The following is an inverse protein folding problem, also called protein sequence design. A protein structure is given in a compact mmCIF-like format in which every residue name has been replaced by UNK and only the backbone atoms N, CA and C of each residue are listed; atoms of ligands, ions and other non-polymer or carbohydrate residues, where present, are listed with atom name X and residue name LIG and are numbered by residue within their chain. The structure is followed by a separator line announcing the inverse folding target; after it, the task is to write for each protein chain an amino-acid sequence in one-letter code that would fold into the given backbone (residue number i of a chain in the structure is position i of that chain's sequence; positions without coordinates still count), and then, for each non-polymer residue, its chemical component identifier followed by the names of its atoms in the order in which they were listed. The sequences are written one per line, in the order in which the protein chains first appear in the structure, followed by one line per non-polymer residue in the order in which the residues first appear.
data_IF_068281072399
#
_entry.id   IF_068281072399
#
_cell.length_a   1.000
_cell.length_b   1.000
_cell.length_c   1.000
_cell.angle_alpha   90.00
_cell.angle_beta   90.00
_cell.angle_gamma   90.00
#
_symmetry.space_group_name_H-M   'P 1'
#
loop_
_entity.id
_entity.type
_entity.pdbx_description
1 polymer ?
#
# COMPACT_ATOMS: atom_id res chain seq x y z
N UNK A 1 -12.86 4.28 15.05
CA UNK A 1 -14.07 4.35 13.68
C UNK A 1 -14.05 3.15 13.93
N UNK A 2 -15.54 3.08 13.69
CA UNK A 2 -16.51 1.81 13.13
C UNK A 2 -17.38 1.91 11.56
N UNK A 3 -16.10 1.21 10.58
CA UNK A 3 -16.55 0.95 9.39
C UNK A 3 -17.63 -0.39 8.79
N UNK A 4 -18.05 -0.98 7.84
CA UNK A 4 -18.67 -1.81 7.56
C UNK A 4 -17.27 -2.63 6.59
N UNK A 5 -17.77 -3.90 6.72
CA UNK A 5 -16.65 -4.77 5.90
C UNK A 5 -16.77 -4.14 4.06
N UNK A 6 -17.76 -3.82 3.78
CA UNK A 6 -17.80 -3.11 2.03
C UNK A 6 -17.11 -2.18 1.90
N UNK A 7 -17.18 -1.37 3.34
CA UNK A 7 -16.31 0.09 3.39
C UNK A 7 -14.74 -0.11 3.22
N UNK A 8 -14.44 -1.01 4.29
CA UNK A 8 -12.80 -1.35 4.44
C UNK A 8 -12.57 -2.08 3.66
N UNK A 9 -13.23 -2.79 2.34
CA UNK A 9 -12.55 -3.52 1.30
C UNK A 9 -12.42 -2.44 -0.30
N UNK A 10 -13.71 -1.24 0.09
CA UNK A 10 -13.14 -0.82 -0.82
C UNK A 10 -12.08 0.40 -1.06
N UNK A 11 -12.34 0.99 0.83
CA UNK A 11 -10.68 1.72 1.15
C UNK A 11 -9.55 0.74 0.15
N UNK A 12 -9.43 -0.27 0.90
CA UNK A 12 -8.21 -1.14 0.12
C UNK A 12 -8.40 -1.12 -1.19
N UNK A 13 -9.28 -1.38 -1.86
CA UNK A 13 -9.40 -1.63 -3.50
C UNK A 13 -8.71 -0.17 -4.19
N UNK A 14 -9.32 0.96 -3.49
CA UNK A 14 -9.22 2.02 -3.65
C UNK A 14 -7.68 2.61 -3.62
N UNK A 15 -7.21 2.60 -2.60
CA UNK A 15 -5.44 2.23 -2.10
C UNK A 15 -4.46 1.81 -3.02
N UNK A 16 -4.81 0.43 -3.23
CA UNK A 16 -4.56 -0.39 -4.35
C UNK A 16 -4.77 0.10 -5.89
N UNK A 17 -5.33 0.78 -6.20
CA UNK A 17 -5.77 1.25 -7.42
C UNK A 17 -4.76 2.38 -7.68
N UNK A 18 -5.14 3.08 -6.51
CA UNK A 18 -4.08 4.57 -6.85
C UNK A 18 -1.96 3.99 -7.02
N UNK A 19 -1.46 2.68 -6.22
CA UNK A 19 -0.63 2.21 -6.25
C UNK A 19 -0.33 1.74 -7.99
N UNK A 20 -1.13 1.27 -8.37
CA UNK A 20 -1.42 0.72 -9.55
C UNK A 20 -1.08 1.42 -10.53
N UNK A 21 -1.97 3.46 -10.34
CA UNK A 21 -1.51 4.63 -11.15
C UNK A 21 -0.32 4.82 -11.09
N UNK A 22 0.01 5.09 -9.96
CA UNK A 22 1.92 5.62 -9.86
C UNK A 22 2.80 4.26 -10.47
N UNK A 23 2.59 3.45 -10.37
CA UNK A 23 3.35 2.08 -11.09
C UNK A 23 2.65 1.81 -12.53
N UNK A 24 2.49 2.97 -13.00
CA UNK A 24 1.85 2.98 -14.83
C UNK A 24 2.62 3.73 -15.10
N UNK A 25 3.95 4.15 -14.59
CA UNK A 25 5.01 5.82 -15.16
C UNK A 25 5.86 4.94 -16.26
N UNK A 26 5.43 5.48 -17.22
CA UNK A 26 6.35 5.39 -18.41
C UNK A 26 7.66 6.11 -18.38
N UNK A 27 7.67 7.32 -18.02
CA UNK A 27 8.78 8.65 -17.51
C UNK A 27 9.03 8.59 -16.58
N UNK A 28 10.27 9.54 -16.21
CA UNK A 28 10.79 9.50 -14.95
C UNK A 28 10.08 9.70 -13.78
N UNK A 29 10.35 9.11 -12.81
CA UNK A 29 9.58 9.33 -11.59
C UNK A 29 10.23 10.93 -11.08
N UNK A 30 9.54 11.98 -11.01
CA UNK A 30 9.71 13.14 -10.84
C UNK A 30 9.60 13.19 -9.01
N UNK A 31 10.01 14.49 -8.64
CA UNK A 31 9.93 14.58 -7.35
C UNK A 31 8.38 14.94 -7.09
N UNK A 32 7.78 15.42 -8.00
CA UNK A 32 6.25 15.85 -7.62
C UNK A 32 5.82 14.06 -7.33
N UNK A 33 5.97 13.29 -8.25
CA UNK A 33 5.81 11.66 -8.20
C UNK A 33 5.95 10.89 -6.69
N UNK A 34 7.53 11.30 -6.64
CA UNK A 34 7.65 11.18 -5.41
C UNK A 34 6.96 11.73 -4.42
N UNK A 35 6.71 12.80 -3.82
CA UNK A 35 6.12 13.37 -2.91
C UNK A 35 4.34 12.80 -2.62
N UNK A 36 3.56 12.84 -4.34
CA UNK A 36 2.41 12.15 -4.23
C UNK A 36 2.73 10.64 -3.90
N UNK A 37 3.75 9.70 -4.17
CA UNK A 37 3.78 8.45 -3.22
C UNK A 37 4.12 8.06 -2.62
N UNK A 38 4.92 9.08 -2.04
CA UNK A 38 5.00 9.34 -0.11
C UNK A 38 3.75 9.50 0.90
N UNK A 39 2.78 10.29 0.48
CA UNK A 39 1.43 10.32 0.36
C UNK A 39 -0.03 9.63 0.61
N UNK A 40 0.71 8.48 -0.45
CA UNK A 40 0.20 7.62 -0.95
C UNK A 40 0.29 6.63 0.08
N UNK A 41 1.49 5.93 0.64
CA UNK A 41 2.72 5.26 1.20
C UNK A 41 1.70 5.22 2.30
N UNK A 42 2.11 6.88 3.74
CA UNK A 42 1.78 7.01 4.80
C UNK A 42 0.19 6.84 4.67
N UNK A 43 -0.89 7.01 3.95
CA UNK A 43 -2.56 6.80 3.48
C UNK A 43 -2.56 5.46 3.86
N UNK A 44 -2.08 4.27 3.02
CA UNK A 44 -1.99 3.22 3.16
C UNK A 44 -1.62 2.65 4.51
N UNK A 45 -0.33 2.85 5.49
CA UNK A 45 -0.15 2.92 6.37
C UNK A 45 -1.34 2.86 7.65
N UNK A 46 -1.42 3.75 7.37
CA UNK A 46 -2.56 4.36 8.66
C UNK A 46 -4.64 3.82 8.06
N UNK A 47 -4.49 3.24 7.31
CA UNK A 47 -5.58 2.54 6.49
C UNK A 47 -5.29 1.60 6.99
N UNK A 48 -4.27 0.84 6.69
CA UNK A 48 -3.97 -0.86 7.25
C UNK A 48 -4.22 -0.80 8.56
N UNK A 49 -3.98 -0.15 9.57
CA UNK A 49 -4.44 -0.14 11.04
C UNK A 49 -5.84 -0.13 11.53
N UNK A 50 -6.40 1.00 10.58
CA UNK A 50 -8.04 1.08 10.73
C UNK A 50 -8.86 -0.09 9.94
N UNK A 51 -8.03 -1.05 8.92
CA UNK A 51 -8.53 -2.10 8.35
C UNK A 51 -8.26 -3.19 9.78
N UNK A 52 -7.16 -3.46 10.11
CA UNK A 52 -6.88 -4.09 10.84
C UNK A 52 -8.03 -4.21 12.82
N UNK A 53 -7.66 -3.26 13.13
CA UNK A 53 -8.56 -3.12 14.31
C UNK A 53 -10.19 -3.02 14.58
N UNK A 54 -10.88 -3.12 12.31
CA UNK A 54 -12.14 -3.34 12.19
C UNK A 54 -12.79 -4.78 11.89
N UNK A 55 -12.05 -5.10 11.45
CA UNK A 55 -11.69 -6.93 10.64
C UNK A 55 -11.65 -7.65 12.15
N UNK A 56 -10.94 -7.34 12.81
CA UNK A 56 -10.58 -8.29 14.08
C UNK A 56 -11.90 -7.90 15.22
N UNK A 57 -12.55 -6.81 14.94
CA UNK A 57 -14.02 -6.75 15.97
C UNK A 57 -15.07 -7.12 15.37
N UNK A 58 -14.83 -6.83 13.97
CA UNK A 58 -16.62 -7.21 12.87
C UNK A 58 -16.10 -8.70 12.76
N UNK A 59 -15.19 -9.43 12.40
CA UNK A 59 -15.29 -10.43 11.75
C UNK A 59 -14.61 -11.49 12.56
N UNK A 60 -14.06 -11.37 14.03
CA UNK A 60 -13.32 -12.06 14.66
C UNK A 60 -12.38 -12.58 13.88
N UNK A 61 -11.32 -11.62 12.78
CA UNK A 61 -10.90 -12.62 11.56
C UNK A 61 -9.50 -12.40 12.30
N UNK A 62 -8.60 -13.69 11.95
CA UNK A 62 -7.67 -13.88 12.63
C UNK A 62 -6.14 -13.26 12.00
N UNK A 63 -5.55 -12.93 12.59
CA UNK A 63 -4.38 -12.08 12.05
C UNK A 63 -3.64 -12.10 10.88
N UNK A 64 -4.05 -13.81 10.20
CA UNK A 64 -3.75 -14.53 9.40
C UNK A 64 -4.29 -14.18 7.98
N UNK A 65 -5.56 -13.70 8.43
CA UNK A 65 -6.50 -13.22 6.88
C UNK A 65 -6.31 -11.89 6.45
N UNK A 66 -5.73 -10.86 7.88
CA UNK A 66 -6.01 -9.82 7.85
C UNK A 66 -4.54 -9.43 6.81
N UNK A 67 -3.80 -10.48 7.16
CA UNK A 67 -2.66 -9.97 6.58
C UNK A 67 -2.58 -10.94 5.07
N UNK A 68 -3.35 -11.73 5.03
CA UNK A 68 -3.43 -11.99 3.29
C UNK A 68 -4.55 -11.44 2.81
N UNK A 69 -4.85 -10.33 2.99
CA UNK A 69 -5.93 -9.40 2.31
C UNK A 69 -5.01 -8.28 2.58
N UNK A 70 -3.82 -7.68 3.27
CA UNK A 70 -2.79 -7.05 2.93
C UNK A 70 -1.49 -6.82 2.00
N UNK A 71 -1.48 -8.77 1.80
CA UNK A 71 -0.20 -9.22 1.40
C UNK A 71 -0.06 -7.96 -0.55
N UNK A 72 -0.99 -8.42 -1.19
CA UNK A 72 -0.88 -7.91 -2.55
C UNK A 72 -0.75 -6.77 -2.68
N UNK A 73 -1.16 -5.95 -1.83
CA UNK A 73 -0.71 -4.48 -1.72
C UNK A 73 0.79 -4.05 -1.50
N UNK A 74 0.99 -4.01 -0.05
CA UNK A 74 1.96 -4.89 0.17
C UNK A 74 3.34 -5.21 -1.16
N UNK A 75 2.91 -6.09 -1.90
CA UNK A 75 4.03 -6.72 -2.79
C UNK A 75 3.95 -5.40 -4.07
N UNK A 76 2.94 -4.60 -4.56
CA UNK A 76 2.77 -3.98 -5.34
C UNK A 76 3.45 -2.42 -5.01
N UNK A 77 3.61 -2.03 -3.71
CA UNK A 77 4.26 -1.12 -2.99
C UNK A 77 6.05 -1.45 -3.19
N UNK A 78 6.16 -2.64 -2.51
CA UNK A 78 7.51 -3.01 -2.84
C UNK A 78 8.14 -2.74 -4.19
N UNK A 79 7.14 -3.72 -5.57
CA UNK A 79 7.84 -3.58 -6.53
C UNK A 79 7.83 -2.53 -7.26
N UNK A 80 6.61 -1.40 -6.90
CA UNK A 80 7.35 0.14 -7.45
C UNK A 80 8.23 0.22 -6.71
N UNK A 81 8.66 0.56 -5.40
CA UNK A 81 10.14 0.98 -4.86
C UNK A 81 11.07 0.21 -5.62
N UNK A 82 11.28 -0.80 -5.82
CA UNK A 82 12.32 -1.32 -6.64
C UNK A 82 13.03 -0.82 -7.71
N UNK A 83 11.30 -0.49 -8.42
CA UNK A 83 11.19 0.06 -10.11
C UNK A 83 11.47 1.06 -10.24
N UNK A 84 11.22 2.43 -9.12
CA UNK A 84 11.46 3.49 -9.17
C UNK A 84 12.91 4.02 -8.93
N UNK A 85 13.77 2.58 -8.04
CA UNK A 85 14.64 2.53 -7.64
C UNK A 85 15.94 1.90 -8.62
N UNK A 86 15.20 1.50 -9.77
CA UNK A 86 16.55 0.84 -10.58
C UNK A 86 16.85 1.74 -11.69
N UNK A 87 16.44 2.62 -11.71
CA UNK A 87 16.77 4.21 -12.94
C UNK A 87 17.01 4.97 -11.93
N UNK A 88 18.50 5.53 -12.48
CA UNK A 88 19.44 6.33 -11.85
C UNK A 88 18.06 7.93 -12.82
N UNK A 89 18.01 8.09 -13.35
CA UNK A 89 17.19 9.54 -13.63
C UNK A 89 15.97 9.49 -12.58
N UNK A 90 15.54 8.50 -11.90
CA UNK A 90 14.26 8.75 -10.89
C UNK A 90 14.60 9.64 -10.06
N UNK A 91 13.96 10.42 -8.61
CA UNK A 91 13.83 10.47 -7.69
C UNK A 91 13.54 9.83 -7.03
N UNK A 92 14.66 8.56 -6.24
CA UNK A 92 14.91 7.72 -5.90
C UNK A 92 14.15 7.51 -4.25
N UNK A 93 13.10 6.75 -4.11
CA UNK A 93 12.50 6.01 -2.79
C UNK A 93 13.54 5.27 -1.87
N UNK A 94 13.36 6.01 -0.71
CA UNK A 94 14.14 4.90 0.36
C UNK A 94 13.62 3.51 0.50
N UNK A 95 14.33 2.63 0.85
CA UNK A 95 14.38 1.44 1.06
C UNK A 95 13.97 0.45 2.14
N UNK A 96 13.82 1.65 2.94
CA UNK A 96 13.10 1.62 4.65
C UNK A 96 11.69 1.64 4.35
N UNK A 97 11.00 1.61 3.81
CA UNK A 97 9.52 2.06 3.17
C UNK A 97 9.13 0.57 2.53
N UNK A 98 10.04 -0.44 2.15
CA UNK A 98 10.29 -1.79 1.89
C UNK A 98 9.08 -2.67 3.15
N UNK A 99 8.29 -2.75 2.64
CA UNK A 99 7.13 -3.91 3.77
C UNK A 99 7.37 -5.40 3.54
N UNK A 100 7.12 -5.56 4.90
CA UNK A 100 7.36 -6.92 4.85
C UNK A 100 6.23 -7.82 4.29
N UNK A 101 6.40 -8.89 3.48
CA UNK A 101 5.18 -9.99 2.80
C UNK A 101 4.83 -10.82 3.88
N UNK A 102 3.61 -10.58 4.19
CA UNK A 102 2.83 -10.81 5.56
C UNK A 102 3.03 -12.37 5.24
N UNK A 103 3.78 -13.29 4.62
CA UNK A 103 2.93 -14.76 4.52
C UNK A 103 4.10 -15.48 5.87
N UNK A 104 2.98 -16.40 6.26
CA UNK A 104 3.28 -17.10 7.46
C UNK A 104 3.21 -16.32 8.98
#
# INVERSE_FOLDING_TARGET
MRLDKDNLTAGLTSISSLVDCFSSFEDTFTQKAHKGFTLLYELYMLYSLVYKENMERLENALTVDINRALAPINTKINDLICRVNLSEENTKLSTDLLLENLND
#
